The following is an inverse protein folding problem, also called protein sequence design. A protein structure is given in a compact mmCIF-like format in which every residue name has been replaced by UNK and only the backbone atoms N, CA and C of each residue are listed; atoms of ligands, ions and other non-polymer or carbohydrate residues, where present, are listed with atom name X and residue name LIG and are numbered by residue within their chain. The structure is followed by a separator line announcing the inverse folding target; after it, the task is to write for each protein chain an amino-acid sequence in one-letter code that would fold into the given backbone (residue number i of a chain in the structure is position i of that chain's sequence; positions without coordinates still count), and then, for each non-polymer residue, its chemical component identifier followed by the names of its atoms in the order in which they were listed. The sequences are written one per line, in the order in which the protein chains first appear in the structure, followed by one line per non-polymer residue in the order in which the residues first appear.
data_IF_487854548193
#
_entry.id   IF_487854548193
#
_cell.length_a   1.000
_cell.length_b   1.000
_cell.length_c   1.000
_cell.angle_alpha   90.00
_cell.angle_beta   90.00
_cell.angle_gamma   90.00
#
_symmetry.space_group_name_H-M   'P 1'
#
loop_
_entity.id
_entity.type
_entity.pdbx_description
1 polymer ?
#
# COMPACT_ATOMS: atom_id res chain seq x y z
N UNK A 1 -8.85 -21.63 4.28
CA UNK A 1 -7.54 -21.06 4.73
C UNK A 1 -8.40 -20.70 5.60
N UNK A 2 -7.62 -21.14 7.01
CA UNK A 2 -7.94 -20.81 8.16
C UNK A 2 -7.89 -19.11 8.54
N UNK A 3 -9.11 -18.76 9.28
CA UNK A 3 -8.92 -17.31 10.05
C UNK A 3 -7.66 -16.59 10.58
N UNK A 4 -6.89 -17.32 10.79
CA UNK A 4 -5.89 -17.01 11.68
C UNK A 4 -4.81 -16.59 10.04
N UNK A 5 -4.69 -17.22 8.98
CA UNK A 5 -3.72 -16.92 8.60
C UNK A 5 -4.16 -15.69 7.14
N UNK A 6 -5.29 -15.23 6.98
CA UNK A 6 -6.09 -14.64 5.94
C UNK A 6 -5.39 -13.12 6.13
N UNK A 7 -5.75 -12.72 7.60
CA UNK A 7 -4.77 -11.17 7.82
C UNK A 7 -3.29 -11.02 7.44
N UNK A 8 -2.70 -12.25 7.73
CA UNK A 8 -0.81 -12.27 6.80
C UNK A 8 -1.06 -12.03 5.41
N UNK A 9 -2.19 -13.15 4.69
CA UNK A 9 -2.05 -13.01 3.21
C UNK A 9 -2.54 -11.74 2.97
N UNK A 10 -3.18 -11.13 3.69
CA UNK A 10 -3.90 -9.38 2.64
C UNK A 10 -2.69 -8.45 3.37
N UNK A 11 -1.62 -8.99 4.08
CA UNK A 11 -0.84 -7.79 4.75
C UNK A 11 0.19 -8.24 3.56
N UNK A 12 0.46 -9.56 3.29
CA UNK A 12 1.42 -9.62 2.49
C UNK A 12 1.57 -9.21 0.79
N UNK A 13 0.12 -9.52 0.54
CA UNK A 13 -0.91 -9.08 -0.63
C UNK A 13 -0.47 -7.23 -1.18
N UNK A 14 -1.36 -6.65 0.01
CA UNK A 14 -0.72 -5.29 -0.35
C UNK A 14 0.60 -5.15 0.21
N UNK A 15 1.71 -5.73 0.78
CA UNK A 15 2.84 -5.12 0.57
C UNK A 15 3.44 -5.46 -0.42
N UNK A 16 3.31 -6.17 -1.41
CA UNK A 16 3.93 -6.64 -2.64
C UNK A 16 3.00 -5.37 -3.58
N UNK A 17 2.02 -5.39 -3.68
CA UNK A 17 1.23 -3.95 -4.73
C UNK A 17 2.26 -2.80 -4.17
N UNK A 18 2.66 -2.35 -2.74
CA UNK A 18 3.11 -1.51 -2.40
C UNK A 18 4.87 -1.33 -3.21
N UNK A 19 5.50 -2.63 -3.24
CA UNK A 19 6.74 -2.69 -3.10
C UNK A 19 7.63 -2.35 -4.37
N UNK A 20 6.04 -3.08 -5.80
CA UNK A 20 5.89 -2.62 -7.05
C UNK A 20 5.81 -1.05 -7.52
N UNK A 21 4.65 -0.55 -6.21
CA UNK A 21 4.19 1.00 -6.72
C UNK A 21 5.73 2.03 -6.32
N UNK A 22 6.88 1.26 -5.59
CA UNK A 22 7.44 1.80 -5.18
C UNK A 22 8.77 2.16 -5.93
N UNK A 23 8.51 0.75 -6.89
CA UNK A 23 9.78 0.76 -8.10
C UNK A 23 9.37 1.48 -8.98
N UNK A 24 8.03 1.53 -9.18
CA UNK A 24 7.33 2.38 -10.36
C UNK A 24 7.66 4.19 -10.29
N UNK A 25 7.31 4.75 -9.13
CA UNK A 25 7.76 5.97 -8.76
C UNK A 25 9.40 6.31 -8.82
N UNK A 26 9.59 5.79 -8.21
CA UNK A 26 11.51 5.58 -7.47
C UNK A 26 11.79 5.70 -9.16
N UNK A 27 11.42 4.86 -10.52
CA UNK A 27 12.29 4.89 -11.67
C UNK A 27 11.43 6.02 -12.97
N UNK A 28 10.32 5.71 -12.82
CA UNK A 28 9.50 7.03 -13.53
C UNK A 28 8.58 7.97 -13.24
N UNK A 29 8.60 8.18 -12.42
CA UNK A 29 7.68 9.37 -11.63
C UNK A 29 8.54 10.01 -10.40
N UNK A 30 10.28 10.74 -11.06
CA UNK A 30 10.72 11.97 -10.43
C UNK A 30 11.56 11.36 -9.30
N UNK A 31 11.89 9.83 -9.27
CA UNK A 31 12.73 9.50 -8.39
C UNK A 31 12.51 9.04 -6.91
N UNK A 32 11.35 9.58 -6.53
CA UNK A 32 10.92 9.52 -5.18
C UNK A 32 9.76 8.40 -4.96
N UNK A 33 9.44 7.92 -3.64
CA UNK A 33 8.90 6.54 -3.46
C UNK A 33 7.11 7.35 -3.56
N UNK A 34 6.41 6.00 -3.53
CA UNK A 34 4.86 6.01 -3.12
C UNK A 34 4.64 6.26 -1.84
N UNK A 35 5.52 4.69 -0.73
CA UNK A 35 5.57 4.82 0.20
C UNK A 35 6.33 5.16 1.52
N UNK A 36 7.38 5.21 1.01
CA UNK A 36 8.73 5.27 1.66
C UNK A 36 8.66 7.06 2.37
N UNK A 37 7.73 7.63 2.93
CA UNK A 37 8.32 8.77 3.82
C UNK A 37 9.28 9.01 3.68
N UNK A 38 9.90 8.53 4.90
CA UNK A 38 11.05 9.03 5.50
C UNK A 38 12.36 8.91 4.68
N UNK A 39 12.26 8.02 3.43
CA UNK A 39 13.36 8.68 2.26
C UNK A 39 13.00 9.69 1.55
N UNK A 40 11.59 10.00 1.36
CA UNK A 40 11.04 10.99 0.31
C UNK A 40 11.70 12.45 1.41
N UNK A 41 11.57 12.55 2.81
CA UNK A 41 12.27 13.63 3.63
C UNK A 41 13.47 13.15 3.21
N UNK A 42 14.79 12.81 3.28
CA UNK A 42 15.70 12.68 3.44
C UNK A 42 16.09 12.98 1.77
N UNK A 43 15.30 13.05 0.72
CA UNK A 43 15.81 13.33 -0.61
C UNK A 43 15.28 14.80 -0.42
N UNK A 44 14.05 14.95 -0.15
CA UNK A 44 14.12 16.68 0.37
C UNK A 44 15.01 17.49 0.55
N UNK A 45 15.42 16.75 2.52
CA UNK A 45 16.59 17.31 2.60
C UNK A 45 18.08 17.85 1.65
N UNK A 46 18.41 17.00 1.04
CA UNK A 46 19.24 16.51 0.16
C UNK A 46 18.74 17.90 -1.66
N UNK A 47 17.50 17.89 -1.69
CA UNK A 47 17.17 19.17 -2.69
C UNK A 47 17.25 20.18 -2.32
N UNK A 48 16.85 20.42 -1.06
CA UNK A 48 17.36 21.97 -0.52
C UNK A 48 18.52 22.19 -0.29
N UNK A 49 19.59 21.29 -0.25
CA UNK A 49 20.89 21.39 -0.23
C UNK A 49 21.47 22.07 -1.37
N UNK A 50 21.17 20.67 -2.22
CA UNK A 50 21.62 21.10 -3.90
C UNK A 50 20.85 22.22 -4.88
N UNK A 51 19.98 23.03 -4.26
CA UNK A 51 18.96 23.91 -4.87
C UNK A 51 18.25 22.98 -5.80
N UNK A 52 17.91 21.99 -6.01
CA UNK A 52 17.66 21.45 -6.53
C UNK A 52 16.06 21.33 -6.79
N UNK A 53 15.49 22.15 -7.64
CA UNK A 53 13.91 22.44 -8.19
C UNK A 53 12.80 21.38 -8.12
N UNK A 54 13.67 20.50 -8.89
CA UNK A 54 13.14 18.80 -9.50
C UNK A 54 12.71 17.86 -8.20
N UNK A 55 13.90 17.35 -7.51
CA UNK A 55 13.69 16.65 -6.44
C UNK A 55 12.89 17.30 -5.62
N UNK A 56 12.65 18.59 -4.93
CA UNK A 56 11.70 19.30 -4.08
C UNK A 56 10.67 19.45 -4.39
N UNK A 57 10.29 19.80 -5.91
CA UNK A 57 8.89 19.16 -6.41
C UNK A 57 8.01 18.11 -6.51
N UNK A 58 8.88 16.92 -6.63
CA UNK A 58 8.34 15.89 -6.74
C UNK A 58 8.57 14.67 -5.23
N UNK A 59 9.00 15.38 -4.24
CA UNK A 59 9.32 15.30 -2.98
C UNK A 59 8.44 15.84 -2.24
N UNK A 60 8.10 17.02 -2.37
CA UNK A 60 6.99 17.56 -1.91
C UNK A 60 5.40 17.16 -2.21
N UNK A 61 5.26 16.43 -4.00
CA UNK A 61 4.06 16.49 -3.97
C UNK A 61 3.73 15.00 -3.49
N UNK A 62 4.93 13.50 -3.21
CA UNK A 62 4.65 12.77 -2.60
C UNK A 62 3.91 12.67 -1.62
N UNK A 63 4.88 13.42 0.02
CA UNK A 63 4.91 13.73 0.92
C UNK A 63 3.13 14.16 1.52
N UNK A 64 2.68 15.66 0.51
CA UNK A 64 1.76 15.90 0.58
C UNK A 64 0.77 15.18 0.27
N UNK A 65 0.40 14.67 -0.41
CA UNK A 65 -0.69 13.58 -1.45
C UNK A 65 -0.46 12.48 -0.26
N UNK A 66 0.33 12.14 0.01
CA UNK A 66 0.04 10.91 0.78
C UNK A 66 -0.37 11.09 2.14
N UNK A 67 -0.07 12.37 2.94
CA UNK A 67 -0.80 13.32 4.11
C UNK A 67 -2.05 13.85 3.41
N UNK A 68 -2.61 14.03 2.81
CA UNK A 68 -4.18 13.83 1.99
C UNK A 68 -4.73 12.39 2.10
N UNK A 69 -4.02 11.65 1.40
CA UNK A 69 -4.43 9.69 1.34
C UNK A 69 -4.62 9.79 2.55
N UNK A 70 -3.91 9.63 3.61
CA UNK A 70 -4.18 9.55 5.37
C UNK A 70 -5.34 9.99 5.89
N UNK A 71 -5.41 11.40 5.37
CA UNK A 71 -6.66 12.26 6.12
C UNK A 71 -7.70 11.92 5.91
N UNK A 72 -7.67 11.60 4.42
CA UNK A 72 -9.09 10.99 3.74
C UNK A 72 -9.39 9.25 4.08
N UNK A 73 -8.63 8.47 4.13
CA UNK A 73 -8.88 7.28 4.83
C UNK A 73 -9.20 7.11 6.14
N UNK A 74 -8.37 8.05 7.11
CA UNK A 74 -8.98 8.39 8.21
C UNK A 74 -10.46 8.94 8.55
N UNK A 75 -10.95 9.79 7.71
CA UNK A 75 -12.03 10.69 8.10
C UNK A 75 -13.26 9.11 7.38
N UNK A 76 -12.92 8.59 6.36
CA UNK A 76 -13.90 7.15 6.04
C UNK A 76 -13.95 6.80 6.93
N UNK A 77 -12.76 5.93 7.88
CA UNK A 77 -12.77 4.94 8.92
C UNK A 77 -13.05 5.19 10.04
N UNK A 78 -13.14 6.88 10.49
CA UNK A 78 -13.91 7.52 11.34
C UNK A 78 -12.95 7.60 12.61
N UNK A 79 -13.68 7.62 13.99
CA UNK A 79 -12.98 8.08 15.05
C UNK A 79 -13.80 6.52 16.43
N UNK A 80 -13.93 5.49 15.84
CA UNK A 80 -14.54 4.70 16.24
C UNK A 80 -14.39 3.46 15.82
N UNK A 81 -13.53 2.23 16.31
CA UNK A 81 -13.44 1.21 16.35
C UNK A 81 -14.95 0.35 16.28
N UNK A 82 -15.21 -0.24 15.13
CA UNK A 82 -16.94 -1.55 15.19
C UNK A 82 -16.08 -2.41 16.24
N UNK A 83 -16.66 -2.60 17.23
CA UNK A 83 -16.21 -3.85 18.58
C UNK A 83 -16.32 -5.30 17.61
N UNK A 84 -15.81 -5.59 17.59
CA UNK A 84 -15.56 -7.49 17.02
C UNK A 84 -15.08 -7.84 15.98
N UNK A 85 -15.66 -6.59 14.70
CA UNK A 85 -15.36 -7.32 13.42
C UNK A 85 -13.60 -6.95 13.46
N UNK A 86 -13.31 -8.63 12.71
CA UNK A 86 -12.54 -9.04 12.02
C UNK A 86 -11.66 -7.96 11.16
N UNK A 87 -13.08 -7.58 10.30
CA UNK A 87 -12.37 -6.40 9.42
C UNK A 87 -14.07 -5.61 9.27
N UNK A 88 -13.69 -4.56 9.48
CA UNK A 88 -14.49 -2.97 9.10
C UNK A 88 -15.23 -3.40 8.23
N UNK A 89 -16.42 -2.52 7.53
CA UNK A 89 -16.81 -2.09 6.74
C UNK A 89 -15.64 -0.97 5.84
N UNK A 90 -16.01 0.21 6.69
CA UNK A 90 -15.14 1.14 6.63
C UNK A 90 -13.44 1.09 5.57
N UNK A 91 -12.91 -0.13 6.27
CA UNK A 91 -11.51 -0.49 5.98
C UNK A 91 -12.04 -0.74 4.24
N UNK A 92 -13.07 -1.78 3.96
CA UNK A 92 -13.42 -2.41 2.72
C UNK A 92 -13.41 -0.48 1.84
N UNK A 93 -14.12 -0.01 2.35
CA UNK A 93 -14.43 1.54 1.69
C UNK A 93 -13.36 2.03 1.14
N UNK A 94 -12.45 2.42 2.40
CA UNK A 94 -10.93 3.23 1.96
C UNK A 94 -10.77 2.35 0.95
N UNK A 95 -10.33 1.01 1.11
CA UNK A 95 -9.72 0.36 -0.28
C UNK A 95 -10.02 0.38 -1.38
N UNK A 96 -11.41 0.28 -1.27
CA UNK A 96 -12.06 0.67 -2.57
C UNK A 96 -11.76 1.49 -3.52
N UNK A 97 -11.77 3.00 -2.98
CA UNK A 97 -11.51 4.27 -3.09
C UNK A 97 -10.22 4.13 -3.48
N UNK A 98 -9.40 3.50 -3.16
CA UNK A 98 -7.74 3.35 -3.32
C UNK A 98 -7.68 2.63 -4.36
N UNK A 99 -8.59 1.67 -4.83
CA UNK A 99 -8.65 0.78 -5.92
C UNK A 99 -8.94 2.08 -7.22
N UNK A 100 -10.13 2.43 -6.80
CA UNK A 100 -10.18 3.63 -7.96
C UNK A 100 -9.14 4.70 -8.72
N UNK A 101 -8.78 5.40 -7.33
CA UNK A 101 -7.10 6.08 -7.50
C UNK A 101 -6.42 5.44 -8.80
N UNK A 102 -5.86 3.77 -7.84
CA UNK A 102 -4.86 2.70 -8.87
C UNK A 102 -5.94 2.78 -9.83
N UNK A 103 -6.45 2.64 -10.74
CA UNK A 103 -6.96 2.28 -11.62
C UNK A 103 -7.09 3.62 -12.58
N UNK A 104 -7.67 4.71 -12.13
CA UNK A 104 -7.31 6.23 -12.36
C UNK A 104 -5.37 6.19 -12.70
N UNK A 105 -4.41 6.02 -11.88
CA UNK A 105 -2.90 5.70 -12.17
C UNK A 105 -2.59 4.82 -13.49
N UNK A 106 -3.43 3.83 -13.19
CA UNK A 106 -3.07 2.60 -14.82
C UNK A 106 -3.42 3.00 -15.99
N UNK A 107 -4.96 3.68 -15.74
CA UNK A 107 -5.46 4.71 -17.07
C UNK A 107 -4.42 5.56 -17.79
N UNK A 108 -3.87 6.56 -16.55
CA UNK A 108 -3.03 7.31 -16.80
C UNK A 108 -1.62 7.12 -17.60
N UNK A 109 -1.53 5.87 -16.86
CA UNK A 109 -0.20 4.99 -17.25
C UNK A 109 -0.22 4.65 -18.90
N UNK A 110 -1.73 4.02 -19.01
CA UNK A 110 -1.18 3.94 -20.30
C UNK A 110 -1.55 5.25 -21.45
N UNK A 111 -2.25 5.03 -21.32
CA UNK A 111 -2.21 6.88 -21.88
C UNK A 111 -1.16 7.47 -22.39
N UNK A 112 -0.41 7.66 -21.37
CA UNK A 112 0.95 8.35 -21.36
C UNK A 112 2.22 7.69 -21.67
N UNK A 113 1.58 6.16 -22.21
CA UNK A 113 2.47 4.92 -23.08
C UNK A 113 3.58 4.57 -21.92
N UNK A 114 3.46 4.83 -21.06
CA UNK A 114 4.32 4.22 -19.50
C UNK A 114 5.54 5.02 -19.79
N UNK A 115 5.40 6.44 -20.29
CA UNK A 115 6.76 7.52 -20.24
C UNK A 115 6.01 8.50 -19.86
N UNK A 116 5.56 9.23 -18.52
CA UNK A 116 4.99 10.34 -18.34
C UNK A 116 5.46 11.23 -18.24
N UNK A 117 5.95 12.45 -18.52
CA UNK A 117 6.62 13.77 -17.63
C UNK A 117 5.72 15.39 -17.59
N UNK A 118 6.24 15.56 -16.96
CA UNK A 118 6.21 17.28 -16.74
C UNK A 118 4.59 16.98 -15.84
N UNK A 119 3.44 17.26 -16.26
CA UNK A 119 2.09 17.50 -15.31
C UNK A 119 1.86 16.37 -15.24
N UNK A 120 1.48 15.71 -16.19
CA UNK A 120 1.06 14.29 -16.36
C UNK A 120 1.80 13.13 -15.09
N UNK A 121 3.12 13.37 -15.04
CA UNK A 121 3.99 13.11 -14.44
C UNK A 121 3.59 13.51 -13.01
N UNK A 122 3.82 14.19 -12.66
CA UNK A 122 3.25 14.93 -10.88
C UNK A 122 1.83 13.98 -10.18
N UNK A 123 1.03 14.56 -11.68
CA UNK A 123 -0.31 13.67 -11.32
C UNK A 123 -0.45 11.99 -10.75
N UNK A 124 0.23 11.47 -11.85
CA UNK A 124 -0.07 10.19 -11.52
C UNK A 124 0.83 10.02 -9.81
N UNK A 125 2.41 10.37 -10.05
CA UNK A 125 2.77 10.39 -8.43
C UNK A 125 2.17 11.00 -7.43
N UNK A 126 1.19 11.71 -7.46
CA UNK A 126 -0.07 12.31 -6.12
C UNK A 126 -0.91 11.48 -6.23
N UNK A 127 -1.46 10.65 -7.67
CA UNK A 127 -2.37 9.44 -7.30
C UNK A 127 -1.54 8.38 -6.59
N UNK A 128 -0.28 7.92 -6.67
CA UNK A 128 0.43 6.64 -6.02
C UNK A 128 0.67 7.08 -4.70
N UNK A 129 1.32 7.85 -4.50
CA UNK A 129 1.45 8.32 -3.04
C UNK A 129 0.20 8.42 -2.25
N UNK A 130 -1.13 9.20 -2.60
CA UNK A 130 -2.06 9.35 -2.17
C UNK A 130 -2.96 8.00 -1.65
N UNK A 131 -2.39 7.55 -2.58
CA UNK A 131 -3.26 5.92 -2.89
C UNK A 131 -2.26 5.16 -1.66
N UNK A 132 -1.07 4.94 -1.39
CA UNK A 132 -0.54 4.74 -0.34
C UNK A 132 -0.54 5.09 1.21
N UNK A 133 -1.01 6.67 0.86
CA UNK A 133 -1.79 7.16 2.21
C UNK A 133 -2.91 6.45 2.78
N UNK A 134 -4.08 6.52 1.86
CA UNK A 134 -5.05 5.77 2.22
C UNK A 134 -5.18 4.16 2.82
N UNK A 135 -3.86 3.49 2.15
CA UNK A 135 -3.77 2.07 2.41
C UNK A 135 -3.08 2.19 4.07
N UNK A 136 -2.09 3.01 3.82
CA UNK A 136 -1.64 3.20 5.80
C UNK A 136 -2.68 3.08 6.28
N UNK A 137 -3.76 4.28 6.61
CA UNK A 137 -5.20 4.15 7.01
C UNK A 137 -5.85 3.37 7.44
N UNK A 138 -5.90 2.85 6.30
CA UNK A 138 -6.88 1.61 6.18
C UNK A 138 -6.13 0.63 7.56
N UNK A 139 -5.02 0.11 6.80
CA UNK A 139 -3.85 -1.05 7.73
C UNK A 139 -4.24 -0.71 9.16
N UNK A 140 -4.03 0.98 9.09
CA UNK A 140 -4.29 1.55 10.92
C UNK A 140 -5.29 0.83 11.58
N UNK A 141 -6.65 1.20 10.96
CA UNK A 141 -7.60 0.35 11.35
C UNK A 141 -7.99 -0.89 11.47
N UNK A 142 -7.16 -1.98 11.01
CA UNK A 142 -7.64 -3.38 11.48
C UNK A 142 -6.67 -3.57 12.61
N UNK A 143 -5.76 -2.18 13.40
CA UNK A 143 -4.62 -2.71 14.35
C UNK A 143 -3.25 -2.99 13.95
N UNK A 144 -2.52 -2.14 14.99
CA UNK A 144 -1.21 -2.11 14.67
C UNK A 144 -0.66 -3.14 14.35
N UNK A 145 -0.99 -4.85 14.32
CA UNK A 145 -0.13 -6.31 13.79
C UNK A 145 -0.09 -6.07 11.87
N UNK A 146 -0.49 -5.24 11.51
CA UNK A 146 -0.76 -5.42 9.80
C UNK A 146 -0.03 -4.35 9.12
N UNK A 147 0.93 -3.53 9.58
CA UNK A 147 1.60 -2.77 9.19
C UNK A 147 2.22 -2.83 7.26
N UNK A 148 1.58 -2.87 6.59
CA UNK A 148 2.28 -2.32 5.27
C UNK A 148 3.57 -1.57 4.84
N UNK A 149 3.46 -0.86 5.72
CA UNK A 149 4.36 0.83 5.50
C UNK A 149 5.70 0.91 6.34
N UNK A 150 5.18 0.29 7.66
CA UNK A 150 6.48 0.42 8.87
C UNK A 150 7.25 -0.78 8.68
N UNK A 151 7.91 -1.56 7.68
CA UNK A 151 9.34 -2.31 6.94
C UNK A 151 10.28 -2.57 7.98
N UNK A 152 10.10 -1.61 8.34
CA UNK A 152 11.86 -0.85 9.08
C UNK A 152 11.49 -1.46 10.76
N UNK A 153 10.49 -0.98 11.28
CA UNK A 153 9.80 -1.24 12.13
C UNK A 153 9.88 -2.58 12.60
N UNK A 154 9.32 -3.40 11.50
CA UNK A 154 8.69 -4.98 11.13
C UNK A 154 10.25 -5.94 11.39
N UNK A 155 11.45 -4.64 10.62
CA UNK A 155 12.56 -6.06 10.70
C UNK A 155 13.32 -5.66 11.96
N UNK A 156 13.08 -4.46 12.75
CA UNK A 156 13.55 -4.44 14.03
C UNK A 156 13.12 -5.25 15.17
N UNK A 157 12.19 -5.17 14.82
CA UNK A 157 10.62 -6.20 15.46
C UNK A 157 11.31 -7.76 15.64
N UNK A 158 11.17 -8.91 14.49
CA UNK A 158 12.01 -9.81 13.88
C UNK A 158 12.95 -10.12 14.68
N UNK A 159 14.28 -9.41 14.61
CA UNK A 159 15.48 -9.25 14.97
C UNK A 159 14.81 -8.95 16.59
N UNK A 160 14.87 -8.16 17.17
CA UNK A 160 14.44 -7.98 18.65
C UNK A 160 13.78 -9.36 18.88
N UNK A 161 12.51 -9.73 18.29
CA UNK A 161 12.06 -11.28 18.75
C UNK A 161 13.30 -12.68 18.74
N UNK A 162 14.31 -12.62 17.60
CA UNK A 162 14.41 -13.82 17.36
C UNK A 162 15.73 -13.59 18.46
N UNK A 163 16.79 -12.47 18.89
CA UNK A 163 17.17 -12.41 20.02
C UNK A 163 16.90 -12.42 21.80
N UNK A 164 15.31 -11.80 21.56
CA UNK A 164 14.67 -12.34 23.18
C UNK A 164 13.61 -13.40 23.45
N UNK A 165 12.82 -13.10 23.63
CA UNK A 165 11.90 -14.78 23.68
C UNK A 165 11.32 -14.84 22.56
N UNK A 166 10.92 -15.74 21.58
CA UNK A 166 10.60 -15.97 20.81
C UNK A 166 9.05 -16.06 20.68
N UNK A 167 7.62 -15.14 19.90
CA UNK A 167 6.52 -15.56 20.09
C UNK A 167 6.40 -15.95 18.71
N UNK A 168 5.84 -17.31 18.42
CA UNK A 168 6.06 -17.77 16.97
C UNK A 168 4.68 -17.34 16.38
N UNK A 169 4.17 -16.38 16.24
CA UNK A 169 3.03 -15.97 15.57
C UNK A 169 3.47 -14.51 14.86
N UNK A 170 4.05 -13.40 15.18
CA UNK A 170 4.52 -12.43 15.08
C UNK A 170 5.17 -12.38 13.72
N UNK A 171 6.72 -13.48 13.93
CA UNK A 171 7.82 -12.96 13.33
C UNK A 171 7.38 -14.14 11.45
N UNK A 172 6.22 -15.13 11.28
CA UNK A 172 5.65 -15.66 9.72
C UNK A 172 4.95 -14.36 9.38
N UNK A 173 4.27 -13.50 9.94
CA UNK A 173 3.82 -11.76 9.35
C UNK A 173 4.89 -11.13 9.09
N UNK A 174 5.55 -10.82 10.14
CA UNK A 174 6.30 -9.86 9.48
C UNK A 174 7.85 -10.47 8.66
N UNK A 175 7.94 -11.60 8.62
CA UNK A 175 8.76 -12.02 6.92
C UNK A 175 7.91 -11.93 6.06
N UNK A 176 6.88 -12.74 5.85
CA UNK A 176 6.37 -12.90 4.67
C UNK A 176 5.75 -11.47 3.89
N UNK A 177 5.79 -9.96 4.85
CA UNK A 177 5.43 -9.26 4.55
C UNK A 177 6.93 -8.58 3.77
N UNK A 178 8.33 -8.97 4.48
CA UNK A 178 9.42 -7.95 4.15
C UNK A 178 9.78 -8.68 3.02
N UNK A 179 9.43 -10.03 2.47
CA UNK A 179 9.79 -11.24 1.72
C UNK A 179 8.72 -10.42 0.56
N UNK A 180 7.22 -10.26 0.58
CA UNK A 180 6.60 -9.71 -0.16
C UNK A 180 6.80 -8.73 -1.35
N UNK A 181 7.47 -7.42 -0.29
CA UNK A 181 8.13 -6.06 -0.49
C UNK A 181 8.98 -6.08 -1.23
N UNK A 182 9.53 -6.86 -1.01
CA UNK A 182 11.39 -7.37 -1.99
C UNK A 182 10.93 -8.10 -3.42
N UNK A 183 9.72 -9.25 -3.30
CA UNK A 183 9.64 -9.60 -4.66
C UNK A 183 8.74 -9.12 -5.47
N UNK A 184 7.08 -7.68 -5.09
CA UNK A 184 6.83 -6.61 -5.45
C UNK A 184 7.31 -5.56 -6.69
N UNK A 185 8.66 -5.35 -5.62
CA UNK A 185 9.48 -4.88 -5.94
C UNK A 185 10.38 -5.02 -7.46
N UNK A 186 11.15 -6.36 -7.04
CA UNK A 186 11.20 -7.10 -8.29
C UNK A 186 10.85 -7.24 -9.48
N UNK A 187 9.19 -7.94 -8.92
CA UNK A 187 8.17 -7.81 -10.38
C UNK A 187 8.29 -6.88 -10.91
N UNK A 188 8.04 -5.51 -10.33
CA UNK A 188 7.53 -4.10 -10.50
C UNK A 188 8.78 -3.88 -11.70
N UNK A 189 9.74 -3.48 -11.45
CA UNK A 189 11.14 -4.05 -11.70
C UNK A 189 11.13 -4.71 -13.56
N UNK A 190 10.92 -5.83 -12.89
CA UNK A 190 11.04 -6.80 -13.98
C UNK A 190 10.21 -6.58 -15.46
N UNK A 191 8.81 -6.11 -15.02
CA UNK A 191 7.90 -5.55 -15.56
C UNK A 191 8.07 -4.19 -16.44
N UNK A 192 8.87 -3.47 -15.36
CA UNK A 192 9.46 -1.85 -16.29
C UNK A 192 9.97 -2.21 -17.35
N UNK A 193 10.95 -3.48 -17.49
CA UNK A 193 11.93 -3.54 -17.89
C UNK A 193 11.03 -4.17 -19.46
N UNK A 194 10.50 -5.03 -19.28
CA UNK A 194 9.79 -6.35 -20.31
C UNK A 194 8.29 -5.31 -20.70
N UNK A 195 7.82 -5.34 -20.13
CA UNK A 195 6.21 -5.13 -20.29
C UNK A 195 5.80 -3.53 -19.54
N UNK A 196 6.15 -2.66 -20.06
CA UNK A 196 6.18 -1.49 -18.89
C UNK A 196 4.74 -0.94 -18.96
N UNK A 197 3.98 -0.74 -19.46
CA UNK A 197 2.50 -0.86 -20.01
C UNK A 197 1.71 -1.64 -18.41
N UNK A 198 2.04 -2.60 -18.60
CA UNK A 198 1.69 -3.77 -17.52
C UNK A 198 1.91 -3.41 -15.89
N UNK A 199 2.80 -2.72 -15.71
CA UNK A 199 3.43 -2.83 -14.64
C UNK A 199 2.46 -2.02 -13.64
N UNK A 200 1.80 -1.25 -13.32
CA UNK A 200 0.19 -1.02 -12.48
C UNK A 200 -0.65 -2.14 -12.38
N UNK A 201 -0.48 -3.32 -12.81
CA UNK A 201 -1.69 -4.31 -12.89
C UNK A 201 -0.83 -4.99 -11.52
N UNK A 202 0.67 -4.68 -11.18
CA UNK A 202 0.98 -5.44 -9.92
C UNK A 202 0.78 -4.93 -9.00
N UNK A 203 -0.15 -3.78 -8.84
CA UNK A 203 -0.23 -2.88 -7.59
C UNK A 203 -1.73 -3.34 -7.45
N UNK A 204 -2.43 -3.12 -8.31
CA UNK A 204 -3.99 -3.01 -8.63
C UNK A 204 -4.44 -4.92 -8.56
N UNK A 205 -4.00 -5.90 -9.42
CA UNK A 205 -4.52 -6.98 -9.11
C UNK A 205 -4.74 -7.73 -7.33
N UNK A 206 -3.32 -7.60 -6.12
CA UNK A 206 -3.25 -8.00 -5.42
C UNK A 206 -4.50 -7.19 -4.22
N UNK A 207 -5.02 -5.89 -4.57
CA UNK A 207 -5.69 -4.99 -4.17
C UNK A 207 -7.17 -5.46 -4.13
N UNK A 208 -7.69 -5.68 -5.58
CA UNK A 208 -8.70 -6.28 -5.85
C UNK A 208 -8.92 -7.55 -5.64
N UNK A 209 -8.04 -8.55 -5.47
CA UNK A 209 -7.68 -9.83 -4.98
C UNK A 209 -7.86 -9.68 -3.06
N UNK A 210 -8.14 -9.08 -2.68
CA UNK A 210 -8.40 -8.65 -0.82
C UNK A 210 -9.42 -8.22 -1.12
N UNK A 211 -9.97 -6.79 -1.54
CA UNK A 211 -11.41 -6.66 -1.84
C UNK A 211 -12.58 -7.79 -1.94
N UNK A 212 -12.02 -8.78 -3.01
CA UNK A 212 -12.81 -9.48 -3.53
C UNK A 212 -13.22 -10.88 -2.43
N UNK A 213 -11.91 -10.72 -1.61
CA UNK A 213 -12.16 -11.98 -0.29
C UNK A 213 -12.81 -11.37 0.40
N UNK A 214 -12.72 -9.99 0.98
CA UNK A 214 -13.18 -9.37 2.07
C UNK A 214 -14.55 -9.59 1.89
N UNK A 215 -14.96 -9.28 0.69
CA UNK A 215 -16.52 -8.90 0.43
C UNK A 215 -17.38 -10.22 0.75
N UNK A 216 -16.94 -11.24 0.43
CA UNK A 216 -16.89 -12.94 0.54
C UNK A 216 -17.27 -13.05 1.98
N UNK A 217 -16.29 -12.55 3.27
CA UNK A 217 -16.84 -12.67 3.94
C UNK A 217 -17.64 -12.03 5.39
N UNK A 218 -18.28 -10.56 4.22
CA UNK A 218 -19.27 -9.61 5.00
C UNK A 218 -20.76 -10.05 4.64
N UNK A 219 -20.81 -11.47 3.88
CA UNK A 219 -22.01 -11.95 3.86
C UNK A 219 -22.57 -12.26 4.86
N UNK A 220 -23.74 -12.90 5.82
CA UNK A 220 -23.97 -13.27 6.69
C UNK A 220 -24.73 -14.20 6.19
N UNK A 221 -23.80 -15.59 7.14
CA UNK A 221 -24.30 -16.99 6.60
C UNK A 221 -26.01 -16.81 6.89
N UNK A 222 -26.53 -17.33 5.96
CA UNK A 222 -27.64 -17.41 5.80
C UNK A 222 -29.03 -17.77 6.62
N UNK A 223 -29.41 -16.98 7.52
CA UNK A 223 -30.35 -17.57 8.25
C UNK A 223 -31.17 -18.89 7.83
N UNK A 224 -30.30 -19.99 7.70
CA UNK A 224 -30.85 -21.57 7.59
C UNK A 224 -32.08 -21.81 8.78
N UNK A 225 -33.31 -21.76 7.79
CA UNK A 225 -34.10 -22.34 8.32
C UNK A 225 -34.28 -23.52 9.82
N UNK A 226 -34.61 -22.41 10.51
CA UNK A 226 -35.46 -23.66 12.01
C UNK A 226 -36.49 -24.49 11.62
N UNK A 227 -35.99 -25.64 11.31
CA UNK A 227 -37.35 -26.57 11.33
C UNK A 227 -38.10 -26.71 12.70
N UNK A 228 -39.59 -26.62 11.86
CA UNK A 228 -40.65 -26.68 13.35
C UNK A 228 -40.64 -28.18 14.15
#
# INVERSE_FOLDING_TARGET
MSDEKWPVAVAAALTFGTGALDVLTLTHLGGVFASVMTGNLALMGLGIARLDTGILTHTAIAVLSYVVGVAVGTRIIGIGREPGALWPRRVTAVLAVQLMVLVGLGAGWVIASADPWGVVQLALLAAAAGSMGMQSAAMRGLGAAVATTYLTGTLTSLIAGWLGRPGPHSDIAGVASLVAAVAGAACGGVALLTVPVAAPLLTLVPLAVVLGTAGRRHRPVGSGEQPE
#
